data_IF_419141401214
#
_entry.id   IF_419141401214
#
_cell.length_a   1.000
_cell.length_b   1.000
_cell.length_c   1.000
_cell.angle_alpha   90.00
_cell.angle_beta   90.00
_cell.angle_gamma   90.00
#
_symmetry.space_group_name_H-M   'P 1'
#
loop_
_entity.id
_entity.type
_entity.pdbx_description
1 polymer ?
#
# COMPACT_ATOMS: atom_id res chain seq x y z
N UNK A 1 -5.71 -20.95 -19.76
CA UNK A 1 -6.64 -20.47 -19.04
C UNK A 1 -5.66 -21.54 -17.36
N UNK A 2 -5.83 -19.73 -16.58
CA UNK A 2 -4.99 -19.81 -15.39
C UNK A 2 -5.83 -20.92 -14.55
N UNK A 3 -5.45 -21.71 -13.92
CA UNK A 3 -5.97 -22.89 -12.88
C UNK A 3 -6.71 -22.04 -12.02
N UNK A 4 -7.57 -22.48 -11.42
CA UNK A 4 -9.00 -22.43 -10.28
C UNK A 4 -8.01 -22.23 -9.19
N UNK A 5 -8.61 -21.03 -8.64
CA UNK A 5 -8.54 -20.33 -7.44
C UNK A 5 -7.28 -19.30 -7.24
N UNK A 6 -6.11 -19.86 -7.09
CA UNK A 6 -5.09 -18.88 -6.49
C UNK A 6 -4.32 -17.78 -7.25
N UNK A 7 -3.91 -18.31 -8.69
CA UNK A 7 -3.19 -17.44 -9.63
C UNK A 7 -4.21 -16.16 -10.13
N UNK A 8 -5.17 -16.17 -9.98
CA UNK A 8 -6.20 -15.01 -10.58
C UNK A 8 -6.13 -14.62 -9.70
N UNK A 9 -6.82 -14.64 -8.54
CA UNK A 9 -6.64 -14.09 -7.20
C UNK A 9 -5.63 -12.99 -6.97
N UNK A 10 -4.57 -13.46 -6.96
CA UNK A 10 -3.20 -13.10 -7.04
C UNK A 10 -3.05 -12.15 -8.05
N UNK A 11 -3.80 -12.28 -9.28
CA UNK A 11 -3.60 -11.48 -10.51
C UNK A 11 -4.01 -10.40 -10.33
N UNK A 12 -5.38 -10.14 -9.80
CA UNK A 12 -6.46 -9.15 -9.65
C UNK A 12 -6.10 -8.61 -8.06
N UNK A 13 -5.06 -9.11 -6.97
CA UNK A 13 -5.04 -8.07 -6.36
C UNK A 13 -3.56 -7.49 -6.33
N UNK A 14 -2.81 -8.12 -7.35
CA UNK A 14 -1.39 -6.90 -8.21
C UNK A 14 -1.93 -6.05 -8.72
N UNK A 15 -2.63 -5.92 -9.82
CA UNK A 15 -2.92 -5.29 -10.31
C UNK A 15 -3.97 -4.06 -9.83
N UNK A 16 -4.33 -4.33 -8.63
CA UNK A 16 -5.66 -3.42 -7.98
C UNK A 16 -4.57 -1.89 -7.02
N UNK A 17 -3.23 -2.96 -6.82
CA UNK A 17 -2.39 -2.46 -6.13
C UNK A 17 -1.42 -1.89 -6.85
N UNK A 18 -1.31 -1.99 -8.26
CA UNK A 18 0.09 -1.51 -8.92
C UNK A 18 -0.20 -0.39 -9.46
N UNK A 19 -1.56 0.58 -9.60
CA UNK A 19 -1.76 1.59 -9.98
C UNK A 19 -1.80 2.59 -9.11
N UNK A 20 -2.25 2.84 -7.32
CA UNK A 20 -1.67 3.58 -6.67
C UNK A 20 -0.15 3.99 -6.13
N UNK A 21 0.21 2.39 -6.23
CA UNK A 21 1.75 2.28 -6.32
C UNK A 21 2.72 3.10 -7.24
N UNK A 22 1.97 2.92 -8.61
CA UNK A 22 2.86 3.59 -9.65
C UNK A 22 2.85 5.16 -9.57
N UNK A 23 1.29 5.81 -9.59
CA UNK A 23 0.93 6.88 -9.72
C UNK A 23 1.61 7.51 -8.47
N UNK A 24 1.89 6.85 -7.28
CA UNK A 24 2.57 7.79 -6.22
C UNK A 24 4.09 8.04 -6.25
N UNK A 25 4.53 6.58 -7.04
CA UNK A 25 6.39 6.60 -7.15
C UNK A 25 6.71 7.85 -7.94
N UNK A 26 5.52 7.63 -8.84
CA UNK A 26 5.84 8.87 -10.05
C UNK A 26 5.93 10.03 -9.65
N UNK A 27 4.34 10.46 -8.74
CA UNK A 27 4.41 12.05 -8.01
C UNK A 27 5.60 11.68 -7.25
N UNK A 28 6.15 11.53 -6.43
CA UNK A 28 6.96 10.88 -5.54
C UNK A 28 8.55 11.93 -6.37
N UNK A 29 8.80 11.22 -7.41
CA UNK A 29 10.10 11.42 -8.30
C UNK A 29 9.96 13.16 -8.56
N UNK A 30 8.82 13.72 -9.06
CA UNK A 30 8.59 15.00 -9.37
C UNK A 30 8.04 15.89 -8.42
N UNK A 31 8.12 15.18 -6.95
CA UNK A 31 8.17 16.50 -5.90
C UNK A 31 9.85 16.68 -5.78
N UNK A 32 10.69 15.75 -5.86
CA UNK A 32 11.92 16.64 -5.32
C UNK A 32 12.16 17.61 -5.95
N UNK A 33 12.99 18.12 -5.31
CA UNK A 33 13.28 19.86 -5.59
C UNK A 33 14.54 19.81 -6.33
N UNK A 34 14.40 20.77 -7.54
CA UNK A 34 15.04 20.35 -8.38
C UNK A 34 16.63 21.05 -7.82
N UNK A 35 16.45 21.94 -6.90
CA UNK A 35 17.72 23.02 -6.61
C UNK A 35 18.61 22.02 -5.85
N UNK A 36 18.13 20.69 -5.33
CA UNK A 36 18.49 19.68 -4.57
C UNK A 36 19.80 18.80 -6.05
N UNK A 37 18.90 18.83 -6.87
CA UNK A 37 19.41 17.97 -8.15
C UNK A 37 20.64 18.85 -8.45
N UNK A 38 20.66 19.60 -8.59
CA UNK A 38 21.69 21.32 -8.96
C UNK A 38 22.56 21.39 -8.44
N UNK A 39 22.50 21.19 -6.99
CA UNK A 39 23.27 21.66 -6.02
C UNK A 39 23.94 19.98 -5.71
N UNK A 40 23.74 19.01 -5.95
CA UNK A 40 24.47 17.76 -5.91
C UNK A 40 25.23 17.32 -7.16
N UNK A 41 24.86 17.75 -8.05
CA UNK A 41 25.59 18.44 -9.33
C UNK A 41 26.83 19.06 -9.58
N UNK A 42 26.67 19.97 -8.93
CA UNK A 42 27.67 21.09 -8.55
C UNK A 42 28.47 20.38 -7.81
N UNK A 43 28.21 19.78 -7.35
CA UNK A 43 29.52 19.50 -6.34
C UNK A 43 30.02 18.10 -6.88
N UNK A 44 29.41 17.92 -7.92
CA UNK A 44 30.26 16.70 -9.00
C UNK A 44 29.87 14.76 -8.44
N UNK A 45 28.49 15.51 -7.41
CA UNK A 45 28.02 13.98 -7.37
C UNK A 45 27.82 13.33 -8.62
N UNK A 46 27.67 12.30 -9.21
CA UNK A 46 27.36 11.20 -10.00
C UNK A 46 25.67 11.01 -10.05
N UNK A 47 25.30 10.19 -11.31
CA UNK A 47 24.03 10.45 -11.32
C UNK A 47 23.28 8.95 -10.28
N UNK A 48 24.10 8.02 -10.42
CA UNK A 48 23.99 6.79 -9.35
C UNK A 48 24.03 7.73 -7.90
N UNK A 49 25.30 8.60 -7.46
CA UNK A 49 24.69 9.35 -5.96
C UNK A 49 23.34 10.08 -6.08
N UNK A 50 23.11 10.61 -7.15
CA UNK A 50 21.86 11.84 -6.84
C UNK A 50 20.61 10.97 -6.57
N UNK A 51 20.47 9.89 -7.49
CA UNK A 51 19.83 8.87 -7.49
C UNK A 51 19.33 8.00 -6.20
N UNK A 52 20.28 7.44 -5.81
CA UNK A 52 20.23 7.10 -4.00
C UNK A 52 20.49 7.98 -3.16
N UNK A 53 21.12 9.36 -2.94
CA UNK A 53 21.29 9.72 -2.10
C UNK A 53 20.36 11.23 -2.12
N UNK A 54 19.53 11.35 -3.17
CA UNK A 54 18.74 12.73 -3.39
C UNK A 54 17.39 12.39 -3.58
N UNK A 55 17.49 11.41 -4.81
CA UNK A 55 15.53 10.67 -5.27
C UNK A 55 15.08 10.01 -4.75
N UNK A 56 15.32 8.97 -4.30
CA UNK A 56 15.55 8.14 -3.44
C UNK A 56 14.99 8.29 -1.95
N UNK A 57 15.57 9.06 -1.42
CA UNK A 57 15.13 9.52 -0.15
C UNK A 57 13.75 11.11 -0.26
N UNK A 58 14.24 11.86 -1.16
CA UNK A 58 13.10 13.10 -1.32
C UNK A 58 11.51 12.24 -1.99
N UNK A 59 11.74 11.38 -2.06
CA UNK A 59 10.40 10.22 -2.84
C UNK A 59 9.75 9.45 -1.76
N UNK A 60 10.73 9.05 -0.62
CA UNK A 60 10.27 8.17 0.48
C UNK A 60 9.36 8.23 0.97
N UNK A 61 8.71 9.43 1.05
CA UNK A 61 7.03 9.98 1.78
C UNK A 61 6.09 9.36 0.76
N UNK A 62 6.32 9.68 -0.52
CA UNK A 62 5.04 9.44 -1.34
C UNK A 62 5.48 7.85 -1.50
N UNK A 63 6.60 7.28 -1.81
CA UNK A 63 6.66 5.95 -2.00
C UNK A 63 5.90 5.00 -0.52
N UNK A 64 5.90 5.63 0.53
CA UNK A 64 4.79 5.52 1.65
C UNK A 64 3.55 5.61 1.75
N UNK A 65 2.95 6.83 1.13
CA UNK A 65 1.43 6.72 1.23
C UNK A 65 0.85 5.87 -0.50
N UNK A 66 1.95 5.85 -1.59
CA UNK A 66 1.68 5.17 -2.06
C UNK A 66 1.62 3.51 -2.03
N UNK A 67 2.21 3.17 -1.16
CA UNK A 67 2.23 1.51 -0.79
C UNK A 67 0.87 1.59 0.18
N UNK A 68 0.53 2.31 1.02
CA UNK A 68 -0.37 2.35 1.81
C UNK A 68 -1.69 2.74 0.95
N UNK A 69 -1.82 3.16 0.16
CA UNK A 69 -2.85 3.10 -1.02
C UNK A 69 -3.39 1.59 -1.83
N UNK A 70 -1.81 1.33 -2.12
CA UNK A 70 -1.80 -0.04 -2.51
C UNK A 70 -2.25 -1.45 -1.73
N UNK A 71 -1.63 -1.37 -0.65
CA UNK A 71 -2.34 -2.27 0.38
C UNK A 71 -3.40 -2.23 0.57
N UNK A 72 -4.34 -0.52 0.91
CA UNK A 72 -5.88 -0.84 0.56
C UNK A 72 -6.53 -1.57 -0.34
N UNK A 73 -6.26 -1.50 -1.13
CA UNK A 73 -6.72 -2.02 -2.55
C UNK A 73 -6.89 -3.29 -2.69
N UNK A 74 -5.58 -3.97 -2.42
CA UNK A 74 -5.15 -5.15 -2.02
C UNK A 74 -6.00 -6.22 -1.34
N UNK A 75 -6.33 -5.29 -0.24
CA UNK A 75 -7.38 -5.74 0.82
C UNK A 75 -8.20 -6.16 0.51
N UNK A 76 -9.11 -5.19 -0.10
CA UNK A 76 -10.51 -5.15 -0.49
C UNK A 76 -10.42 -6.11 -1.80
N UNK A 77 -9.50 -6.10 -2.47
CA UNK A 77 -9.18 -7.00 -3.73
C UNK A 77 -9.10 -8.29 -3.22
N UNK A 78 -8.49 -8.66 -2.45
CA UNK A 78 -8.06 -10.31 -1.80
C UNK A 78 -9.62 -10.80 -1.28
N UNK A 79 -10.26 -10.10 -0.37
CA UNK A 79 -11.20 -10.57 0.43
C UNK A 79 -12.66 -10.30 -0.68
N UNK A 80 -12.88 -9.68 -1.68
CA UNK A 80 -13.65 -10.05 -2.75
C UNK A 80 -13.13 -11.59 -3.75
N UNK A 81 -12.02 -11.27 -3.82
CA UNK A 81 -11.65 -12.55 -5.06
C UNK A 81 -11.62 -14.40 -3.95
N UNK A 82 -11.24 -13.75 -2.91
CA UNK A 82 -11.63 -15.25 -1.69
C UNK A 82 -13.38 -15.64 -1.87
N UNK A 83 -14.03 -14.22 -1.77
CA UNK A 83 -15.32 -14.80 -2.02
C UNK A 83 -16.31 -15.39 -3.39
N UNK A 84 -15.09 -14.97 -4.47
CA UNK A 84 -15.84 -15.92 -5.84
C UNK A 84 -14.51 -16.67 -6.49
N UNK A 85 -13.71 -17.07 -5.75
CA UNK A 85 -12.92 -18.36 -6.13
C UNK A 85 -13.07 -19.88 -5.70
N UNK A 86 -14.10 -19.68 -5.11
CA UNK A 86 -14.78 -21.29 -4.55
C UNK A 86 -13.62 -21.75 -3.98
N UNK A 87 -12.94 -21.42 -3.22
CA UNK A 87 -11.84 -21.60 -2.34
C UNK A 87 -12.12 -21.74 -0.67
N UNK A 88 -12.00 -23.46 -0.48
CA UNK A 88 -13.10 -23.64 0.95
C UNK A 88 -12.46 -23.14 2.20
N UNK A 89 -11.43 -22.02 1.87
CA UNK A 89 -10.78 -21.26 2.87
C UNK A 89 -10.75 -19.67 2.67
N UNK A 90 -10.28 -19.17 3.98
CA UNK A 90 -10.39 -17.77 3.85
C UNK A 90 -11.59 -16.68 4.56
N UNK A 91 -11.31 -15.61 5.03
CA UNK A 91 -12.57 -15.14 5.67
C UNK A 91 -13.60 -14.48 4.67
N UNK A 92 -12.67 -14.28 3.47
CA UNK A 92 -13.99 -13.70 2.55
C UNK A 92 -14.81 -15.08 1.92
N UNK A 93 -14.43 -16.09 1.90
CA UNK A 93 -15.11 -17.59 1.38
C UNK A 93 -15.88 -17.68 3.17
N UNK A 94 -15.97 -17.40 4.11
CA UNK A 94 -16.31 -17.64 5.40
C UNK A 94 -17.40 -16.67 5.12
N UNK A 95 -17.83 -15.16 4.90
CA UNK A 95 -18.61 -14.54 4.66
C UNK A 95 -20.01 -14.57 3.95
N UNK A 96 -19.06 -15.25 2.79
CA UNK A 96 -19.95 -15.72 1.67
C UNK A 96 -20.76 -17.36 1.89
N UNK A 97 -20.15 -17.88 2.93
CA UNK A 97 -20.38 -19.11 3.21
C UNK A 97 -21.86 -18.89 4.21
N UNK A 98 -21.33 -18.16 5.68
CA UNK A 98 -22.34 -17.52 6.41
C UNK A 98 -23.83 -16.82 5.84
N UNK A 99 -23.51 -15.76 4.41
CA UNK A 99 -24.48 -15.03 3.83
C UNK A 99 -25.30 -16.19 3.26
N UNK A 100 -25.03 -17.74 2.55
CA UNK A 100 -25.51 -18.55 1.90
C UNK A 100 -26.68 -19.15 3.01
N UNK A 101 -26.16 -19.46 4.43
CA UNK A 101 -26.55 -19.99 5.14
C UNK A 101 -27.62 -19.27 6.21
N UNK A 102 -27.70 -17.85 6.01
CA UNK A 102 -28.52 -17.14 6.45
C UNK A 102 -28.01 -16.64 7.98
N UNK A 103 -26.87 -17.00 8.24
CA UNK A 103 -25.77 -17.11 9.42
C UNK A 103 -25.39 -15.67 9.63
N UNK A 104 -26.20 -14.16 10.33
CA UNK A 104 -26.04 -13.45 10.19
C UNK A 104 -25.40 -12.94 11.63
N UNK A 105 -25.08 -13.65 12.44
CA UNK A 105 -23.79 -13.52 13.78
C UNK A 105 -22.56 -13.88 12.63
N UNK A 106 -22.31 -15.10 12.16
CA UNK A 106 -21.19 -15.38 12.29
C UNK A 106 -20.57 -14.56 10.78
N UNK A 107 -21.85 -14.09 9.71
CA UNK A 107 -21.24 -12.91 8.66
C UNK A 107 -20.53 -11.72 9.37
N UNK A 108 -21.09 -10.73 10.56
CA UNK A 108 -20.98 -9.62 10.81
C UNK A 108 -19.58 -10.18 12.32
N UNK A 109 -19.39 -11.37 12.33
CA UNK A 109 -18.03 -11.84 13.27
C UNK A 109 -17.04 -12.06 12.28
N UNK A 110 -17.01 -12.54 11.15
CA UNK A 110 -15.70 -12.01 10.18
C UNK A 110 -15.85 -10.86 9.53
N UNK A 111 -16.79 -9.92 9.06
CA UNK A 111 -16.48 -8.51 8.68
C UNK A 111 -15.95 -7.95 10.15
N UNK A 112 -16.01 -7.80 11.36
CA UNK A 112 -15.30 -7.27 12.31
C UNK A 112 -14.14 -7.70 12.26
N UNK A 113 -13.61 -9.23 12.18
CA UNK A 113 -12.22 -9.78 12.05
C UNK A 113 -11.73 -9.14 10.89
N UNK A 114 -12.17 -8.89 9.76
CA UNK A 114 -11.25 -8.38 8.64
C UNK A 114 -11.09 -6.85 8.94
N UNK A 115 -12.30 -6.38 9.42
CA UNK A 115 -12.17 -4.97 9.93
C UNK A 115 -10.79 -4.47 10.65
N UNK A 116 -11.03 -5.53 11.73
CA UNK A 116 -9.69 -5.38 13.14
C UNK A 116 -8.58 -5.56 12.33
N UNK A 117 -8.04 -6.34 11.47
CA UNK A 117 -7.40 -7.32 10.97
C UNK A 117 -6.26 -5.95 9.83
N UNK A 118 -7.23 -5.41 9.42
CA UNK A 118 -7.17 -4.26 8.01
C UNK A 118 -6.84 -2.82 8.67
N UNK A 119 -7.21 -2.91 9.68
CA UNK A 119 -6.90 -2.06 11.12
C UNK A 119 -5.50 -2.17 11.69
N UNK A 120 -5.61 -3.26 12.15
CA UNK A 120 -4.08 -3.97 12.82
C UNK A 120 -2.70 -3.32 11.71
N UNK A 121 -2.88 -3.75 10.49
CA UNK A 121 -2.41 -3.71 9.64
C UNK A 121 -1.98 -1.90 9.38
N UNK A 122 -2.84 -1.02 9.20
CA UNK A 122 -2.93 -0.19 8.91
C UNK A 122 -2.05 0.73 10.25
N UNK A 123 -2.75 0.77 11.67
CA UNK A 123 -1.84 1.14 12.52
C UNK A 123 -0.46 0.39 13.06
N UNK A 124 -0.38 -0.50 13.05
CA UNK A 124 1.07 -1.06 13.20
C UNK A 124 2.25 -1.26 12.00
N UNK A 125 2.03 -1.62 10.72
CA UNK A 125 2.32 -1.11 9.90
C UNK A 125 3.25 0.01 9.38
N UNK A 126 2.15 0.57 8.73
CA UNK A 126 2.28 1.99 8.01
C UNK A 126 2.19 3.03 9.53
N UNK A 127 1.44 3.11 10.60
CA UNK A 127 1.96 4.02 11.54
C UNK A 127 3.11 4.02 12.11
N UNK A 128 3.84 2.74 11.82
CA UNK A 128 4.96 2.76 12.50
C UNK A 128 6.57 3.37 11.17
N UNK A 129 5.80 2.44 10.23
CA UNK A 129 6.66 3.53 8.95
C UNK A 129 6.79 4.88 8.48
N UNK A 130 5.53 5.35 9.05
CA UNK A 130 5.29 7.17 8.70
C UNK A 130 6.08 7.63 10.14
N UNK A 131 5.84 7.23 11.62
CA UNK A 131 7.06 7.55 12.72
C UNK A 131 8.46 7.47 12.45
N UNK A 132 8.79 6.24 11.97
CA UNK A 132 10.30 6.11 11.77
C UNK A 132 11.04 7.15 10.68
N UNK A 133 10.21 7.28 9.51
CA UNK A 133 10.71 7.97 8.25
C UNK A 133 10.54 8.96 8.23
N UNK A 134 9.14 9.87 8.08
CA UNK A 134 8.59 11.50 8.22
C UNK A 134 9.31 11.96 9.17
N UNK A 135 9.63 11.34 10.88
CA UNK A 135 10.08 12.43 11.65
C UNK A 135 11.97 12.54 11.32
N UNK A 136 12.02 11.38 11.05
CA UNK A 136 13.54 11.26 10.49
C UNK A 136 14.12 12.70 9.31
N UNK A 137 13.06 12.47 8.17
CA UNK A 137 13.40 13.20 6.88
C UNK A 137 12.79 14.22 7.04
N UNK A 138 12.26 14.58 7.93
CA UNK A 138 12.03 16.13 8.33
C UNK A 138 11.26 17.15 7.04
N UNK A 139 10.63 16.44 6.48
CA UNK A 139 9.66 17.42 5.22
C UNK A 139 8.63 17.95 5.34
N UNK A 140 7.93 17.88 7.05
CA UNK A 140 7.05 19.02 7.27
C UNK A 140 7.48 20.18 7.23
N UNK A 141 7.63 21.17 6.21
CA UNK A 141 7.59 22.89 6.34
C UNK A 141 6.38 23.20 7.54
N UNK A 142 6.70 23.19 8.45
CA UNK A 142 6.32 24.27 9.45
C UNK A 142 6.40 25.48 8.40
N UNK A 143 5.27 26.07 8.19
CA UNK A 143 5.56 27.29 7.60
C UNK A 143 4.77 27.93 9.26
N UNK A 144 5.63 28.36 9.55
CA UNK A 144 5.32 29.67 10.80
C UNK A 144 4.84 30.67 10.31
N UNK A 145 4.06 30.98 10.76
CA UNK A 145 3.04 32.10 10.36
C UNK A 145 3.20 32.60 11.46
#
# INVERSE_FOLDING_TARGET
WFGLGNATAIGIVFYAALFPMLLNAWSGVRAVNPLWLRAGSAMGADEQALFWKVIIPGAFPFLITGLRQAFLRAWIAVVGAEMLAASDWGLGWLIFDAKEFLKADVMLAALAVIGLIGFAFERLVFGTLERATVQRWGMVRTVKG
#
